data_IF_175326245459
#
_entry.id   IF_175326245459
#
_cell.length_a   1.000
_cell.length_b   1.000
_cell.length_c   1.000
_cell.angle_alpha   90.00
_cell.angle_beta   90.00
_cell.angle_gamma   90.00
#
_symmetry.space_group_name_H-M   'P 1'
#
loop_
_entity.id
_entity.type
_entity.pdbx_description
1 polymer ?
#
# COMPACT_ATOMS: atom_id res chain seq x y z
N UNK A 1 -2.09 23.59 11.82
CA UNK A 1 -1.27 23.50 10.59
C UNK A 1 -0.87 21.63 10.92
N UNK A 2 -0.01 21.35 11.76
CA UNK A 2 0.68 20.09 11.95
C UNK A 2 -0.41 19.13 11.96
N UNK A 3 -2.14 18.98 12.64
CA UNK A 3 -2.18 17.93 11.94
C UNK A 3 -2.97 17.97 10.80
N UNK A 4 -2.94 18.90 10.18
CA UNK A 4 -2.88 18.54 8.20
C UNK A 4 -1.98 18.10 7.92
N UNK A 5 -0.37 18.04 8.13
CA UNK A 5 0.60 17.56 7.44
C UNK A 5 0.43 16.65 7.77
N UNK A 6 -0.10 15.65 9.10
CA UNK A 6 0.09 14.38 9.11
C UNK A 6 -1.06 13.50 8.86
N UNK A 7 -2.23 14.37 8.42
CA UNK A 7 -3.20 13.64 7.51
C UNK A 7 -2.55 13.45 5.96
N UNK A 8 -1.82 14.71 5.34
CA UNK A 8 -1.39 14.60 4.25
C UNK A 8 -0.16 13.65 4.10
N UNK A 9 0.60 13.63 4.84
CA UNK A 9 1.83 12.28 4.74
C UNK A 9 1.25 10.58 5.00
N UNK A 10 0.07 10.66 6.26
CA UNK A 10 -0.59 9.38 6.22
C UNK A 10 -0.92 9.04 4.30
N UNK A 11 -1.82 9.85 3.78
CA UNK A 11 -1.86 9.79 2.61
C UNK A 11 -1.07 9.81 1.52
N UNK A 12 0.21 10.32 1.62
CA UNK A 12 1.07 9.85 0.60
C UNK A 12 1.93 8.27 1.30
N UNK A 13 1.71 8.36 1.92
CA UNK A 13 2.29 7.00 2.43
C UNK A 13 1.33 5.82 2.32
N UNK A 14 0.27 5.62 2.33
CA UNK A 14 -0.81 4.89 2.04
C UNK A 14 -0.97 4.93 0.48
N UNK A 15 -0.54 5.69 -0.50
CA UNK A 15 -0.21 5.93 -1.86
C UNK A 15 0.73 5.12 -2.00
N UNK A 16 1.70 5.15 -1.56
CA UNK A 16 3.53 4.60 -1.95
C UNK A 16 2.94 3.28 -1.33
N UNK A 17 2.81 3.21 -0.46
CA UNK A 17 2.61 1.57 -0.15
C UNK A 17 1.29 0.63 -0.75
N UNK A 18 0.16 1.48 -1.07
CA UNK A 18 -0.39 0.48 -2.12
C UNK A 18 0.59 0.67 -3.71
N UNK A 19 1.39 1.30 -4.07
CA UNK A 19 1.91 1.24 -5.41
C UNK A 19 2.89 0.30 -5.29
N UNK A 20 3.91 -0.06 -4.12
CA UNK A 20 4.64 -0.82 -3.93
C UNK A 20 3.28 -2.31 -3.68
N UNK A 21 2.66 -2.69 -2.95
CA UNK A 21 1.61 -3.55 -2.75
C UNK A 21 1.24 -4.39 -4.42
N UNK A 22 0.85 -2.82 -4.92
CA UNK A 22 0.03 -3.52 -6.70
C UNK A 22 1.44 -3.81 -7.34
N UNK A 23 2.72 -2.90 -7.32
CA UNK A 23 3.66 -3.51 -8.26
C UNK A 23 4.23 -5.53 -7.84
N UNK A 24 4.32 -5.23 -6.49
CA UNK A 24 4.88 -6.55 -5.89
C UNK A 24 3.98 -7.99 -6.54
N UNK A 25 2.16 -7.36 -6.57
CA UNK A 25 1.35 -8.23 -6.63
C UNK A 25 1.63 -8.78 -8.15
N UNK A 26 1.44 -7.37 -9.04
CA UNK A 26 1.70 -7.73 -10.90
C UNK A 26 3.16 -8.79 -10.74
N UNK A 27 4.15 -8.54 -10.37
CA UNK A 27 5.63 -9.14 -10.31
C UNK A 27 5.39 -10.34 -10.03
N UNK A 28 4.33 -10.73 -9.25
CA UNK A 28 4.12 -12.46 -8.57
C UNK A 28 3.15 -13.09 -9.60
N UNK A 29 2.27 -11.97 -9.86
CA UNK A 29 1.43 -12.79 -10.96
C UNK A 29 2.30 -12.76 -12.36
N UNK A 30 3.17 -12.11 -12.81
CA UNK A 30 4.43 -12.64 -13.76
C UNK A 30 4.69 -14.07 -13.62
N UNK A 31 5.19 -14.18 -12.47
CA UNK A 31 6.04 -14.88 -12.16
C UNK A 31 4.94 -16.66 -12.09
N UNK A 32 4.29 -16.08 -11.47
CA UNK A 32 2.81 -17.54 -11.61
C UNK A 32 2.23 -17.52 -12.62
N UNK A 33 2.21 -17.12 -13.97
CA UNK A 33 1.64 -17.25 -15.39
C UNK A 33 2.26 -18.38 -15.74
N UNK A 34 1.53 -19.30 -15.36
CA UNK A 34 2.49 -21.11 -16.22
C UNK A 34 2.03 -21.53 -17.97
N UNK A 35 0.82 -20.68 -18.04
CA UNK A 35 0.24 -20.97 -19.89
C UNK A 35 -0.01 -19.51 -20.18
N UNK A 36 0.71 -19.34 -21.30
CA UNK A 36 0.01 -18.35 -22.24
C UNK A 36 -1.36 -18.52 -22.90
N UNK A 37 -2.03 -17.26 -22.64
CA UNK A 37 -3.48 -17.11 -22.76
C UNK A 37 -4.27 -16.95 -21.96
N UNK A 38 -3.50 -16.93 -20.93
CA UNK A 38 -4.72 -16.71 -19.32
C UNK A 38 -4.42 -15.87 -18.59
N UNK A 39 -5.41 -14.89 -18.54
CA UNK A 39 -5.10 -13.45 -17.22
C UNK A 39 -4.94 -13.96 -15.88
N UNK A 40 -4.06 -13.53 -15.68
CA UNK A 40 -3.45 -14.42 -14.05
C UNK A 40 -3.76 -12.78 -13.15
N UNK A 41 -5.11 -12.78 -11.83
CA UNK A 41 -5.48 -11.91 -11.39
C UNK A 41 -4.60 -11.88 -9.90
N UNK A 42 -3.92 -10.75 -9.55
CA UNK A 42 -3.46 -10.08 -8.63
C UNK A 42 -3.89 -9.65 -7.64
N UNK A 43 -3.78 -9.25 -5.94
CA UNK A 43 -4.69 -8.12 -5.31
C UNK A 43 -6.04 -8.53 -5.38
N UNK A 44 -6.28 -9.37 -5.10
CA UNK A 44 -7.99 -9.66 -4.56
C UNK A 44 -8.82 -9.57 -5.95
N UNK A 45 -7.96 -9.91 -7.54
CA UNK A 45 -8.34 -9.24 -8.85
C UNK A 45 -8.43 -7.94 -8.90
N UNK A 46 -7.45 -6.71 -7.94
CA UNK A 46 -7.37 -5.44 -8.06
C UNK A 46 -6.52 -5.31 -9.40
N UNK A 47 -5.59 -5.92 -9.91
CA UNK A 47 -4.59 -6.28 -11.25
C UNK A 47 -4.48 -7.22 -11.50
N UNK A 48 -4.00 -7.31 -12.84
CA UNK A 48 -3.77 -8.07 -13.64
C UNK A 48 -2.64 -8.06 -14.63
N UNK A 49 -2.10 -9.65 -14.63
CA UNK A 49 -1.22 -9.89 -16.25
C UNK A 49 -1.94 -10.77 -16.90
N UNK A 50 -1.33 -10.29 -18.35
CA UNK A 50 -1.90 -11.20 -18.95
C UNK A 50 -0.79 -11.17 -20.49
N UNK A 51 -0.22 -12.98 -20.51
CA UNK A 51 0.46 -12.94 -21.32
C UNK A 51 0.04 -13.88 -22.73
N UNK A 52 -0.26 -13.20 -23.68
CA UNK A 52 -0.56 -13.81 -24.99
C UNK A 52 0.46 -13.88 -26.41
N UNK A 53 0.14 -15.01 -26.88
CA UNK A 53 1.39 -15.47 -27.94
C UNK A 53 0.41 -14.90 -29.07
N UNK A 54 1.69 -14.51 -29.68
CA UNK A 54 0.97 -13.66 -31.23
C UNK A 54 1.60 -14.67 -32.28
N UNK A 55 0.88 -14.67 -33.39
CA UNK A 55 0.82 -15.30 -34.34
C UNK A 55 2.49 -15.23 -35.20
N UNK A 56 3.02 -14.26 -34.94
CA UNK A 56 4.16 -14.01 -35.35
C UNK A 56 5.38 -13.98 -34.62
N UNK A 57 5.22 -15.31 -33.75
CA UNK A 57 6.25 -15.93 -32.48
C UNK A 57 7.04 -14.88 -31.37
N UNK A 58 5.97 -13.50 -31.40
CA UNK A 58 6.13 -12.41 -29.90
C UNK A 58 5.53 -12.58 -28.94
N UNK A 59 5.43 -12.88 -27.87
CA UNK A 59 5.23 -12.96 -26.73
C UNK A 59 4.64 -11.88 -26.38
N UNK A 60 3.38 -11.54 -26.39
CA UNK A 60 2.93 -9.55 -26.04
C UNK A 60 2.73 -9.94 -24.68
N UNK A 61 2.89 -8.86 -23.46
CA UNK A 61 2.50 -8.46 -22.20
C UNK A 61 1.29 -7.35 -22.20
N UNK A 62 0.57 -8.17 -21.32
CA UNK A 62 -0.30 -6.46 -20.76
C UNK A 62 -0.33 -6.58 -19.69
N UNK A 63 -0.13 -5.46 -18.65
CA UNK A 63 -0.80 -5.35 -17.37
C UNK A 63 -1.53 -4.43 -16.58
N UNK A 64 -2.35 -4.32 -15.95
CA UNK A 64 -2.87 -3.29 -15.65
C UNK A 64 -4.04 -3.34 -14.21
N UNK A 65 -4.91 -2.21 -13.90
CA UNK A 65 -5.45 -2.04 -12.99
C UNK A 65 -6.90 -3.14 -13.61
N UNK A 66 -7.74 -4.15 -12.90
CA UNK A 66 -8.87 -4.50 -13.38
C UNK A 66 -9.86 -3.95 -12.77
N UNK A 67 -9.88 -3.73 -11.48
CA UNK A 67 -10.49 -2.96 -10.34
C UNK A 67 -9.99 -2.07 -9.45
N UNK A 68 -10.28 -1.16 -9.44
CA UNK A 68 -10.44 0.70 -9.40
C UNK A 68 -10.95 0.40 -7.95
N UNK A 69 -11.76 0.12 -7.48
CA UNK A 69 -12.50 -0.28 -5.98
C UNK A 69 -11.49 -0.87 -4.84
N UNK A 70 -11.08 -2.35 -5.73
CA UNK A 70 -9.85 -2.43 -4.57
C UNK A 70 -8.45 -2.09 -4.36
N UNK A 71 -8.37 -1.32 -5.81
CA UNK A 71 -7.24 -0.33 -5.04
C UNK A 71 -7.74 1.03 -3.94
N UNK A 72 -8.61 1.28 -4.54
CA UNK A 72 -8.93 2.44 -3.49
C UNK A 72 -9.25 2.28 -2.36
N UNK A 73 -10.24 0.95 -2.06
CA UNK A 73 -9.84 0.25 -0.54
C UNK A 73 -8.69 0.52 0.05
N UNK A 74 -7.70 -0.69 -0.51
CA UNK A 74 -6.19 -0.53 -0.30
C UNK A 74 -5.60 0.21 -0.01
N UNK A 75 -5.79 1.57 -1.14
CA UNK A 75 -5.43 2.93 -0.47
C UNK A 75 -5.57 3.21 0.69
N UNK A 76 -6.86 3.38 0.96
CA UNK A 76 -7.70 3.72 1.69
C UNK A 76 -7.74 3.61 3.90
N UNK A 77 -7.48 2.05 3.30
CA UNK A 77 -6.71 1.34 4.43
C UNK A 77 -5.65 1.49 4.88
N UNK A 78 -4.40 1.73 4.20
CA UNK A 78 -3.01 2.15 4.24
C UNK A 78 -2.68 3.17 4.77
N UNK A 79 -3.58 4.50 4.33
CA UNK A 79 -3.48 5.43 4.92
C UNK A 79 -4.57 5.80 5.96
N UNK A 80 -5.32 5.17 6.44
CA UNK A 80 -5.93 5.09 7.98
C UNK A 80 -4.73 4.22 9.18
N UNK A 81 -3.79 3.56 8.47
CA UNK A 81 -3.12 2.77 9.25
C UNK A 81 -2.12 3.25 9.45
N UNK A 82 -1.40 4.18 8.59
CA UNK A 82 -0.74 5.11 8.59
C UNK A 82 -0.93 6.29 9.51
N UNK A 83 -2.00 7.00 9.34
CA UNK A 83 -2.43 7.99 10.58
C UNK A 83 -2.80 7.42 11.84
N UNK A 84 -3.43 6.36 11.81
CA UNK A 84 -3.50 5.87 13.37
C UNK A 84 -2.60 5.86 14.04
N UNK A 85 -1.14 5.09 13.20
CA UNK A 85 0.44 5.18 13.52
C UNK A 85 0.59 6.57 14.21
N UNK A 86 0.96 7.24 13.42
CA UNK A 86 1.34 8.80 13.93
C UNK A 86 0.43 9.86 14.74
N UNK A 87 -0.77 9.10 14.99
CA UNK A 87 -1.60 9.76 16.18
C UNK A 87 -1.01 8.71 17.67
N UNK A 88 -1.01 7.25 17.31
CA UNK A 88 -0.40 6.77 18.49
C UNK A 88 0.97 7.09 18.98
N UNK A 89 2.05 7.51 18.25
CA UNK A 89 3.14 7.69 18.03
C UNK A 89 3.49 8.67 18.80
N UNK A 90 2.34 9.90 18.23
CA UNK A 90 2.12 10.81 18.88
C UNK A 90 1.69 11.62 20.49
N UNK A 91 0.90 10.22 20.55
CA UNK A 91 0.27 9.69 22.19
C UNK A 91 1.09 9.52 23.44
N UNK A 92 1.75 8.51 22.53
CA UNK A 92 3.10 7.40 23.39
C UNK A 92 4.15 8.95 23.71
N UNK A 93 4.25 9.85 23.13
CA UNK A 93 5.80 10.67 23.28
C UNK A 93 5.29 11.74 24.51
N UNK A 94 3.90 12.22 24.12
CA UNK A 94 3.45 13.15 24.90
C UNK A 94 3.22 12.41 26.14
N UNK A 95 2.85 11.21 26.47
CA UNK A 95 2.50 10.83 27.81
C UNK A 95 4.40 10.03 28.26
N UNK A 96 5.23 9.63 28.01
CA UNK A 96 6.93 9.83 27.93
C UNK A 96 7.34 11.59 28.59
N UNK A 97 6.97 12.36 27.92
CA UNK A 97 7.56 13.43 28.47
C UNK A 97 6.92 14.16 29.81
N UNK A 98 5.68 13.63 29.33
CA UNK A 98 4.83 13.94 31.05
C UNK A 98 5.49 13.06 31.98
N UNK A 99 5.93 11.76 32.20
CA UNK A 99 6.42 11.18 33.08
C UNK A 99 7.74 11.06 33.27
N UNK A 100 8.48 11.51 32.22
CA UNK A 100 9.95 12.45 32.94
C UNK A 100 9.79 13.52 33.37
N UNK A 101 9.12 14.45 33.28
CA UNK A 101 8.55 15.61 34.05
C UNK A 101 7.88 15.46 35.78
N UNK A 102 7.72 14.31 35.78
CA UNK A 102 7.30 13.84 36.92
C UNK A 102 8.35 13.12 37.55
N UNK A 103 9.49 13.07 37.20
CA UNK A 103 10.64 12.22 37.85
C UNK A 103 10.87 12.53 39.43
N UNK A 104 11.18 11.51 40.09
CA UNK A 104 11.84 11.78 41.26
C UNK A 104 12.03 12.86 42.29
N UNK A 105 12.48 13.32 41.40
CA UNK A 105 13.19 15.17 42.11
C UNK A 105 11.86 16.38 42.14
N UNK A 106 10.36 15.89 42.31
CA UNK A 106 9.52 17.08 42.15
C UNK A 106 8.96 17.25 43.77
N UNK A 107 9.70 16.54 44.24
CA UNK A 107 9.10 16.44 45.85
C UNK A 107 10.07 16.95 46.94
#
# INVERSE_FOLDING_TARGET
MKRLLHVVNAVVFGLLGTLVISTTAIIVAMFSTRESGHRSLGLFGGVYFEATDRADGVTSMEVGVENWTVIAVLWLVLSALAFFTILIFGWLRRYRETLIDKGPGAA
#
